data_IF_344177076494
#
_entry.id   IF_344177076494
#
_cell.length_a   1.000
_cell.length_b   1.000
_cell.length_c   1.000
_cell.angle_alpha   90.00
_cell.angle_beta   90.00
_cell.angle_gamma   90.00
#
_symmetry.space_group_name_H-M   'P 1'
#
loop_
_entity.id
_entity.type
_entity.pdbx_description
1 polymer ?
#
# COMPACT_ATOMS: atom_id res chain seq x y z
N UNK A 1 19.63 -6.43 11.32
CA UNK A 1 18.44 -5.77 11.94
C UNK A 1 17.34 -6.00 11.71
N UNK A 2 16.57 -6.90 11.08
CA UNK A 2 15.56 -7.78 11.03
C UNK A 2 15.30 -8.56 12.03
N UNK A 3 16.88 -9.17 12.50
CA UNK A 3 16.80 -10.11 14.25
C UNK A 3 16.15 -9.79 15.23
N UNK A 4 17.13 -8.17 15.49
CA UNK A 4 16.63 -7.52 16.02
C UNK A 4 15.34 -6.83 16.77
N UNK A 5 14.72 -6.26 15.33
CA UNK A 5 13.25 -6.08 15.22
C UNK A 5 12.47 -7.19 15.54
N UNK A 6 12.70 -8.51 15.21
CA UNK A 6 11.85 -9.45 15.77
C UNK A 6 11.63 -10.17 16.78
N UNK A 7 12.64 -10.13 17.26
CA UNK A 7 13.51 -10.63 18.69
C UNK A 7 12.56 -9.36 19.86
N UNK A 8 12.94 -8.01 19.31
CA UNK A 8 12.02 -6.77 20.74
C UNK A 8 10.20 -6.96 20.26
N UNK A 9 9.84 -7.24 19.40
CA UNK A 9 8.73 -7.57 18.90
C UNK A 9 8.04 -9.56 19.73
N UNK A 10 9.27 -9.89 19.71
CA UNK A 10 8.85 -11.11 20.40
C UNK A 10 8.91 -10.64 21.61
N UNK A 11 7.28 -11.62 23.06
CA UNK A 11 7.31 -11.65 23.95
C UNK A 11 7.05 -10.33 24.52
N UNK A 12 6.42 -9.11 23.34
CA UNK A 12 6.25 -7.68 23.81
C UNK A 12 5.19 -8.06 24.22
N UNK A 13 4.38 -6.67 25.06
CA UNK A 13 2.81 -6.51 25.57
C UNK A 13 2.12 -6.31 24.21
N UNK A 14 2.60 -6.15 23.27
CA UNK A 14 1.80 -5.93 21.69
C UNK A 14 1.64 -7.23 20.95
N UNK A 15 2.64 -7.73 20.89
CA UNK A 15 2.86 -9.29 20.48
C UNK A 15 1.58 -10.06 21.62
N UNK A 16 1.52 -9.94 22.48
CA UNK A 16 0.93 -10.69 23.22
C UNK A 16 -0.33 -10.08 23.31
N UNK A 17 -0.82 -9.02 23.36
CA UNK A 17 -2.24 -8.57 22.74
C UNK A 17 -2.86 -8.64 21.26
N UNK A 18 -2.04 -8.82 20.78
CA UNK A 18 -1.78 -8.90 19.29
C UNK A 18 -2.46 -10.79 18.57
N UNK A 19 -2.09 -11.55 19.25
CA UNK A 19 -2.10 -12.93 19.65
C UNK A 19 -3.76 -12.91 20.24
N UNK A 20 -3.53 -12.47 21.38
CA UNK A 20 -5.05 -12.82 22.36
C UNK A 20 -6.10 -12.09 21.32
N UNK A 21 -5.89 -10.97 20.75
CA UNK A 21 -7.29 -10.63 20.01
C UNK A 21 -7.54 -11.62 19.44
N UNK A 22 -6.23 -11.56 18.22
CA UNK A 22 -6.39 -12.65 17.28
C UNK A 22 -6.74 -14.46 17.53
N UNK A 23 -6.34 -14.97 18.57
CA UNK A 23 -7.38 -16.04 19.46
C UNK A 23 -8.47 -16.13 19.75
N UNK A 24 -8.81 -14.97 20.45
CA UNK A 24 -10.25 -14.78 21.27
C UNK A 24 -11.49 -13.71 20.93
N UNK A 25 -11.01 -13.00 20.22
CA UNK A 25 -12.13 -12.13 19.57
C UNK A 25 -12.84 -13.09 17.99
N UNK A 26 -14.01 -13.74 18.31
CA UNK A 26 -14.72 -14.79 17.61
C UNK A 26 -14.88 -13.99 16.47
N UNK A 27 -14.31 -14.04 15.07
CA UNK A 27 -14.52 -13.64 13.74
C UNK A 27 -13.34 -12.26 13.20
N UNK A 28 -12.95 -11.82 14.20
CA UNK A 28 -11.55 -11.04 13.99
C UNK A 28 -10.78 -11.22 12.71
N UNK A 29 -10.04 -12.42 12.83
CA UNK A 29 -8.95 -12.43 12.02
C UNK A 29 -9.41 -12.35 10.44
N UNK A 30 -10.77 -12.74 9.91
CA UNK A 30 -11.20 -12.68 8.33
C UNK A 30 -12.10 -11.26 8.81
N UNK A 31 -12.72 -10.57 9.84
CA UNK A 31 -12.91 -9.07 9.55
C UNK A 31 -11.95 -8.37 8.94
N UNK A 32 -10.81 -8.43 9.90
CA UNK A 32 -9.66 -7.80 9.84
C UNK A 32 -8.96 -7.70 8.25
N UNK A 33 -8.81 -8.98 7.98
CA UNK A 33 -8.47 -9.30 6.30
C UNK A 33 -9.58 -8.62 5.06
N UNK A 34 -10.92 -9.18 5.71
CA UNK A 34 -11.76 -8.22 4.42
C UNK A 34 -11.36 -6.91 4.53
N UNK A 35 -11.06 -6.30 5.89
CA UNK A 35 -11.45 -4.37 5.86
C UNK A 35 -10.00 -4.62 5.30
N UNK A 36 -9.02 -4.98 5.38
CA UNK A 36 -7.58 -4.87 4.38
C UNK A 36 -7.74 -4.42 2.73
N UNK A 37 -8.06 -5.84 2.53
CA UNK A 37 -9.01 -6.24 1.35
C UNK A 37 -9.61 -5.21 0.82
N UNK A 38 -10.13 -4.16 1.35
CA UNK A 38 -11.36 -3.28 1.02
C UNK A 38 -10.38 -2.31 0.69
N UNK A 39 -9.45 -2.14 2.06
CA UNK A 39 -8.66 -1.05 1.90
C UNK A 39 -7.93 -0.77 -0.03
N UNK A 40 -7.26 -2.16 0.29
CA UNK A 40 -6.55 -2.04 -1.11
C UNK A 40 -7.46 -1.62 -1.98
N UNK A 41 -8.77 -2.39 -2.35
CA UNK A 41 -9.72 -1.77 -3.49
C UNK A 41 -9.55 -0.30 -3.65
N UNK A 42 -9.97 0.52 -2.41
CA UNK A 42 -9.98 1.72 -2.08
C UNK A 42 -9.10 2.49 -3.15
N UNK A 43 -7.39 2.02 -2.43
CA UNK A 43 -6.41 2.37 -2.88
C UNK A 43 -6.26 2.06 -4.33
N UNK A 44 -6.11 1.08 -4.56
CA UNK A 44 -5.97 0.71 -6.60
C UNK A 44 -7.00 2.06 -6.98
N UNK A 45 -7.87 1.98 -6.77
CA UNK A 45 -9.62 2.16 -7.82
C UNK A 45 -9.13 3.67 -7.31
N UNK A 46 -9.17 4.58 -6.38
CA UNK A 46 -8.58 5.91 -6.00
C UNK A 46 -7.50 6.78 -6.97
N UNK A 47 -6.04 5.77 -6.89
CA UNK A 47 -4.53 5.85 -7.45
C UNK A 47 -4.83 5.45 -8.65
N UNK A 48 -5.77 4.22 -9.26
CA UNK A 48 -5.59 4.16 -10.80
C UNK A 48 -6.16 5.28 -11.52
N UNK A 49 -7.07 5.78 -11.46
CA UNK A 49 -7.74 6.52 -11.42
C UNK A 49 -7.42 8.39 -11.85
N UNK A 50 -6.40 8.41 -11.16
CA UNK A 50 -5.79 9.70 -11.27
C UNK A 50 -4.52 9.14 -11.89
N UNK A 51 -3.80 8.31 -11.93
CA UNK A 51 -2.80 7.85 -12.88
C UNK A 51 -3.01 7.98 -14.18
N UNK A 52 -4.45 6.91 -14.56
CA UNK A 52 -4.72 6.41 -15.80
C UNK A 52 -5.34 8.07 -16.69
N UNK A 53 -5.54 8.98 -15.45
CA UNK A 53 -5.77 10.13 -16.28
C UNK A 53 -4.64 11.34 -16.74
N UNK A 54 -3.58 10.81 -15.74
CA UNK A 54 -2.50 11.59 -16.34
C UNK A 54 -1.99 11.20 -17.25
N UNK A 55 -1.86 9.85 -17.72
CA UNK A 55 -1.42 9.29 -18.69
C UNK A 55 -2.92 9.48 -20.19
N UNK A 56 -3.75 10.25 -19.84
CA UNK A 56 -4.87 9.96 -20.90
C UNK A 56 -5.36 8.78 -21.07
N UNK A 57 -5.39 8.08 -20.40
CA UNK A 57 -6.31 6.40 -20.77
C UNK A 57 -7.79 6.59 -20.05
N UNK A 58 -8.08 7.64 -19.32
CA UNK A 58 -9.16 7.30 -18.80
C UNK A 58 -9.89 8.61 -17.87
N UNK A 59 -11.12 9.32 -17.71
CA UNK A 59 -11.77 10.47 -17.37
C UNK A 59 -11.21 11.67 -17.92
N UNK A 60 -11.15 11.49 -19.48
CA UNK A 60 -10.34 12.90 -20.35
C UNK A 60 -11.57 13.92 -19.90
N UNK A 61 -12.63 13.97 -19.52
CA UNK A 61 -13.58 15.40 -19.41
C UNK A 61 -13.17 16.24 -17.92
N UNK A 62 -12.80 15.05 -17.27
CA UNK A 62 -12.21 15.40 -15.53
C UNK A 62 -11.12 16.27 -15.52
N UNK A 63 -11.32 17.36 -14.56
CA UNK A 63 -9.93 17.91 -14.45
C UNK A 63 -9.10 17.20 -13.36
N UNK A 64 -7.81 17.44 -13.39
CA UNK A 64 -7.06 16.40 -12.71
C UNK A 64 -6.72 16.70 -11.24
N UNK A 65 -6.71 17.84 -10.70
CA UNK A 65 -6.46 18.31 -9.62
C UNK A 65 -7.90 18.39 -8.43
N UNK A 66 -9.10 18.61 -9.64
CA UNK A 66 -10.28 18.25 -8.68
C UNK A 66 -10.64 16.53 -8.33
N UNK A 67 -9.71 15.80 -9.70
CA UNK A 67 -10.05 14.27 -9.05
C UNK A 67 -8.88 13.98 -7.61
N UNK A 68 -7.66 14.53 -7.78
CA UNK A 68 -6.78 14.14 -7.26
C UNK A 68 -7.40 14.70 -5.67
N UNK A 69 -8.09 16.15 -5.41
CA UNK A 69 -8.63 16.86 -4.49
C UNK A 69 -9.83 15.75 -3.77
N UNK A 70 -10.50 14.79 -4.77
CA UNK A 70 -11.72 14.50 -4.21
C UNK A 70 -11.23 12.77 -4.04
N UNK A 71 -9.88 12.28 -4.45
CA UNK A 71 -9.67 10.85 -4.59
C UNK A 71 -8.68 10.54 -3.66
N UNK A 72 -7.89 11.24 -3.59
CA UNK A 72 -6.58 11.20 -2.71
C UNK A 72 -6.88 11.12 -1.17
N UNK A 73 -7.88 11.81 -0.86
CA UNK A 73 -8.19 11.67 0.79
C UNK A 73 -8.41 10.54 1.25
N UNK A 74 -9.44 9.70 -0.09
CA UNK A 74 -9.33 7.94 0.59
C UNK A 74 -8.46 6.90 0.29
N UNK A 75 -7.25 7.10 -0.56
CA UNK A 75 -6.16 6.91 -0.83
C UNK A 75 -5.42 6.69 0.84
N UNK A 76 -5.39 7.75 1.46
CA UNK A 76 -5.35 8.18 2.86
C UNK A 76 -5.72 7.69 4.08
N UNK A 77 -6.87 7.69 3.67
CA UNK A 77 -7.70 7.09 4.66
C UNK A 77 -7.39 5.18 4.63
N UNK A 78 -7.72 4.86 3.05
CA UNK A 78 -7.56 3.26 3.03
C UNK A 78 -5.75 2.76 3.46
N UNK A 79 -5.06 3.37 3.34
CA UNK A 79 -3.57 3.17 3.59
C UNK A 79 -3.33 3.30 5.35
N UNK A 80 -4.46 4.47 6.00
CA UNK A 80 -4.46 3.96 7.40
C UNK A 80 -4.78 2.85 8.01
N UNK A 81 -6.24 2.47 7.07
CA UNK A 81 -6.89 1.03 7.29
C UNK A 81 -5.93 -0.38 7.63
N UNK A 82 -5.42 0.26 6.36
CA UNK A 82 -4.68 -1.25 5.90
C UNK A 82 -3.30 -1.62 6.58
N UNK A 83 -2.48 -0.35 7.32
CA UNK A 83 -1.70 -0.48 8.33
C UNK A 83 -1.92 -0.85 8.90
N UNK A 84 -3.30 -0.74 9.97
CA UNK A 84 -3.49 -1.32 11.39
C UNK A 84 -3.63 -2.52 10.92
N UNK A 85 -4.40 -2.71 10.37
CA UNK A 85 -5.22 -4.46 9.92
C UNK A 85 -3.81 -5.27 9.60
N UNK A 86 -2.97 -4.54 8.61
CA UNK A 86 -1.39 -5.13 8.39
C UNK A 86 -0.45 -5.85 9.51
N UNK A 87 -0.57 -4.46 10.65
CA UNK A 87 -0.25 -4.28 11.77
C UNK A 87 -0.32 -5.30 12.70
N UNK A 88 -1.56 -5.84 12.58
CA UNK A 88 -1.81 -6.54 13.86
C UNK A 88 -1.63 -8.06 13.43
N UNK A 89 -1.62 -8.82 12.04
CA UNK A 89 -1.02 -9.96 11.88
C UNK A 89 0.50 -9.76 12.29
N UNK A 90 1.70 -8.66 11.61
CA UNK A 90 2.93 -8.45 11.11
C UNK A 90 3.21 -8.33 13.01
N UNK A 91 2.59 -7.75 14.08
CA UNK A 91 3.05 -8.16 15.32
C UNK A 91 2.44 -9.15 16.61
N UNK A 92 1.83 -10.01 15.80
CA UNK A 92 1.29 -11.33 15.73
C UNK A 92 2.23 -12.30 15.83
N UNK A 93 3.18 -12.61 14.45
CA UNK A 93 3.80 -13.52 13.89
C UNK A 93 4.88 -12.41 13.46
N UNK A 94 5.58 -11.64 14.14
CA UNK A 94 7.17 -11.13 13.36
C UNK A 94 7.80 -11.74 12.50
N UNK A 95 8.03 -13.06 12.93
CA UNK A 95 9.21 -14.30 12.34
C UNK A 95 8.85 -14.39 11.28
N UNK A 96 7.22 -14.66 10.69
CA UNK A 96 6.31 -15.21 9.36
C UNK A 96 7.16 -13.94 8.59
N UNK A 97 7.20 -12.69 8.91
CA UNK A 97 7.38 -11.35 8.16
C UNK A 97 8.15 -11.17 7.95
N UNK A 98 9.05 -11.07 8.72
CA UNK A 98 10.11 -10.48 8.84
C UNK A 98 11.43 -11.19 8.10
N UNK A 99 11.33 -12.12 8.12
CA UNK A 99 12.21 -13.16 7.24
C UNK A 99 11.66 -14.24 6.34
N UNK A 100 10.31 -13.50 5.57
CA UNK A 100 9.70 -13.48 4.36
C UNK A 100 10.44 -12.13 3.52
N UNK A 101 11.39 -12.98 2.70
CA UNK A 101 11.51 -12.19 1.62
C UNK A 101 11.17 -11.12 0.55
N UNK A 102 9.40 -12.13 0.61
CA UNK A 102 8.63 -11.57 -0.74
C UNK A 102 8.27 -9.41 0.39
N UNK A 103 7.96 -9.85 2.16
CA UNK A 103 7.55 -9.21 2.28
C UNK A 103 8.43 -7.76 2.35
N UNK A 104 9.44 -8.40 2.47
CA UNK A 104 10.85 -6.90 2.15
C UNK A 104 10.33 -6.32 0.58
N UNK A 105 9.93 -7.45 -0.67
CA UNK A 105 9.61 -6.50 -1.75
C UNK A 105 8.57 -6.13 -1.60
N UNK A 106 7.81 -6.04 -1.18
CA UNK A 106 6.27 -5.31 -0.86
C UNK A 106 6.54 -4.36 -0.27
N UNK A 107 6.89 -4.30 0.32
CA UNK A 107 7.66 -2.44 1.51
C UNK A 107 8.53 -1.82 0.16
N UNK A 108 9.68 -2.88 -0.26
CA UNK A 108 10.20 -1.67 -1.49
C UNK A 108 9.64 -1.32 -2.53
N UNK A 109 8.51 -1.75 -2.90
CA UNK A 109 7.09 -1.49 -4.11
C UNK A 109 6.48 -0.04 -3.05
N UNK A 110 6.04 -0.72 -2.08
CA UNK A 110 4.88 0.35 -1.52
C UNK A 110 5.69 1.76 -0.94
N UNK A 111 6.65 1.80 -0.16
CA UNK A 111 7.24 2.94 0.05
C UNK A 111 7.39 3.90 -1.19
N UNK A 112 8.17 3.51 -1.97
CA UNK A 112 8.44 4.41 -3.21
C UNK A 112 6.84 5.07 -3.61
N UNK A 113 5.43 3.75 -3.83
CA UNK A 113 3.84 4.43 -4.39
C UNK A 113 3.64 5.26 -3.39
N UNK A 114 3.69 5.57 -2.55
CA UNK A 114 3.03 6.06 -1.14
C UNK A 114 4.15 7.84 -1.44
N UNK A 115 5.70 7.46 -1.10
CA UNK A 115 5.65 8.60 -1.90
C UNK A 115 5.42 9.33 -3.18
N UNK A 116 5.41 8.60 -3.86
CA UNK A 116 5.06 9.28 -5.62
C UNK A 116 3.70 9.88 -5.31
N UNK A 117 2.61 8.86 -4.44
CA UNK A 117 1.67 9.67 -4.20
C UNK A 117 1.07 10.89 -3.23
N UNK A 118 2.15 10.81 -2.30
CA UNK A 118 2.45 11.98 -1.80
C UNK A 118 2.93 13.00 -2.17
N UNK A 119 4.03 13.19 -3.55
CA UNK A 119 4.42 14.53 -3.94
C UNK A 119 3.42 14.50 -4.99
N UNK A 120 2.23 13.70 -5.78
CA UNK A 120 1.42 14.24 -6.64
C UNK A 120 0.74 15.10 -5.77
N UNK A 121 -0.04 14.92 -4.44
CA UNK A 121 -1.08 15.03 -3.19
C UNK A 121 -0.25 16.56 -3.44
N UNK A 122 0.94 16.56 -2.69
CA UNK A 122 1.05 17.91 -2.17
C UNK A 122 1.48 18.95 -3.13
N UNK A 123 2.08 18.65 -4.27
CA UNK A 123 1.89 19.50 -5.41
C UNK A 123 0.63 20.35 -6.01
N UNK A 124 -0.05 19.19 -6.08
CA UNK A 124 -1.50 19.58 -6.50
C UNK A 124 -2.53 20.62 -5.15
N UNK A 125 -1.88 20.22 -3.98
CA UNK A 125 -2.33 20.81 -2.97
C UNK A 125 -2.04 22.80 -3.10
N UNK A 126 -0.41 22.47 -3.21
CA UNK A 126 -0.26 23.73 -3.23
C UNK A 126 -0.25 25.15 -4.30
N UNK A 127 -0.66 24.24 -5.24
CA UNK A 127 -1.20 24.72 -6.55
C UNK A 127 -1.73 24.23 -7.76
N UNK A 128 -3.27 25.01 -7.40
CA UNK A 128 -4.25 24.08 -8.43
C UNK A 128 -3.62 24.24 -9.90
N UNK A 129 -3.77 23.13 -10.72
CA UNK A 129 -3.40 22.79 -11.44
C UNK A 129 -1.99 22.91 -12.03
N UNK A 130 -0.97 22.95 -10.78
CA UNK A 130 0.47 22.19 -10.95
C UNK A 130 0.81 21.46 -12.22
N UNK A 131 0.37 20.56 -12.38
CA UNK A 131 1.01 20.04 -13.54
C UNK A 131 0.00 19.72 -15.01
N UNK A 132 -0.36 21.02 -15.19
CA UNK A 132 -1.11 20.92 -16.51
C UNK A 132 -0.25 22.00 -17.03
N UNK A 133 0.56 23.26 -15.83
CA UNK A 133 1.38 24.55 -16.64
C UNK A 133 1.88 24.58 -17.27
N UNK A 134 3.05 23.21 -17.76
CA UNK A 134 3.90 23.02 -18.54
C UNK A 134 4.24 22.00 -19.19
N UNK A 135 4.49 21.58 -20.33
CA UNK A 135 4.83 20.17 -20.93
C UNK A 135 5.79 19.62 -19.81
N UNK A 136 6.46 20.07 -19.52
CA UNK A 136 8.01 19.31 -18.52
C UNK A 136 7.05 18.60 -17.49
N UNK A 137 6.67 19.60 -16.72
CA UNK A 137 5.69 19.20 -15.62
C UNK A 137 4.78 17.71 -15.82
N UNK A 138 4.15 18.03 -16.72
CA UNK A 138 2.83 17.18 -17.56
C UNK A 138 3.30 15.95 -17.96
N UNK A 139 4.49 15.83 -18.22
CA UNK A 139 5.76 14.61 -18.99
C UNK A 139 6.20 13.89 -17.63
N UNK A 140 6.24 14.80 -16.44
CA UNK A 140 7.10 14.06 -14.74
C UNK A 140 6.51 13.42 -14.65
N UNK A 141 4.56 13.59 -14.60
CA UNK A 141 3.47 13.32 -13.92
C UNK A 141 2.75 12.04 -14.96
N UNK A 142 3.26 11.97 -16.15
CA UNK A 142 2.52 10.47 -16.58
C UNK A 142 4.18 9.90 -16.12
N UNK A 143 5.25 10.07 -16.20
CA UNK A 143 6.22 9.11 -16.02
C UNK A 143 5.90 8.87 -14.69
N UNK A 144 6.07 9.64 -13.78
CA UNK A 144 5.26 9.24 -12.24
C UNK A 144 4.00 8.09 -11.67
N UNK A 145 3.03 8.66 -12.95
CA UNK A 145 2.05 7.50 -13.02
C UNK A 145 2.30 6.54 -13.62
N UNK A 146 3.12 6.05 -14.60
CA UNK A 146 3.58 5.07 -14.84
C UNK A 146 4.10 3.90 -13.54
N UNK A 147 5.28 4.58 -13.05
CA UNK A 147 6.02 3.88 -11.95
C UNK A 147 4.87 3.67 -10.96
N UNK A 148 4.08 4.57 -10.90
CA UNK A 148 3.14 4.49 -9.56
C UNK A 148 2.77 2.88 -9.36
N UNK A 149 1.64 3.28 -11.22
CA UNK A 149 0.86 1.85 -11.34
C UNK A 149 1.83 0.38 -11.30
N UNK A 150 3.15 0.73 -12.03
CA UNK A 150 3.72 -1.15 -11.78
C UNK A 150 3.92 -1.06 -10.09
N UNK A 151 4.69 -0.16 -9.14
CA UNK A 151 4.75 -0.50 -7.75
C UNK A 151 3.72 -0.67 -7.12
N UNK A 152 2.34 -0.27 -7.43
CA UNK A 152 0.93 -0.85 -6.60
C UNK A 152 0.47 -2.04 -7.52
N UNK A 153 0.98 -2.17 -8.24
CA UNK A 153 0.71 -3.92 -8.79
C UNK A 153 1.89 -4.88 -8.29
N UNK A 154 3.43 -4.51 -7.88
CA UNK A 154 3.89 -5.38 -7.26
C UNK A 154 3.53 -4.98 -5.42
N UNK A 155 2.83 -4.14 -5.05
CA UNK A 155 3.01 -4.29 -3.38
C UNK A 155 1.09 -5.62 -3.52
N UNK A 156 0.19 -5.13 -4.40
CA UNK A 156 -0.54 -6.15 -4.30
C UNK A 156 -0.26 -7.47 -4.59
N UNK A 157 1.01 -7.61 -5.32
CA UNK A 157 1.10 -9.37 -5.26
C UNK A 157 1.64 -9.61 -4.80
N UNK A 158 2.77 -9.12 -4.01
CA UNK A 158 3.47 -9.29 -2.61
C UNK A 158 2.72 -9.46 -1.80
N UNK A 159 1.55 -8.81 -1.52
CA UNK A 159 0.55 -9.10 -0.03
C UNK A 159 0.19 -10.14 -0.34
N UNK A 160 -0.20 -10.98 -1.16
CA UNK A 160 -0.54 -12.04 -1.91
C UNK A 160 0.47 -13.18 -1.68
N UNK A 161 1.51 -12.83 -2.23
CA UNK A 161 2.68 -14.00 -2.00
C UNK A 161 3.51 -14.02 -1.10
N UNK A 162 2.91 -13.43 0.34
CA UNK A 162 3.47 -13.71 1.37
C UNK A 162 2.83 -14.56 2.00
N UNK A 163 1.55 -15.30 1.84
CA UNK A 163 0.74 -16.22 1.98
C UNK A 163 1.48 -17.53 1.44
N UNK A 164 2.07 -17.68 0.46
CA UNK A 164 1.98 -18.44 -0.37
C UNK A 164 4.00 -19.01 -0.52
N UNK A 165 4.68 -18.08 0.03
CA UNK A 165 6.03 -18.32 -0.16
C UNK A 165 6.69 -19.18 0.32
N UNK A 166 6.20 -19.95 1.45
CA UNK A 166 6.52 -21.70 1.61
C UNK A 166 6.34 -22.24 0.14
N UNK A 167 5.68 -22.33 -0.22
CA UNK A 167 4.87 -23.33 -1.71
C UNK A 167 6.54 -22.47 -2.74
N UNK A 168 6.85 -21.48 -2.67
CA UNK A 168 7.84 -20.80 -3.68
C UNK A 168 9.17 -21.41 -3.69
N UNK A 169 9.22 -21.50 -2.07
CA UNK A 169 10.68 -22.00 -1.81
C UNK A 169 10.64 -23.27 -1.55
N UNK A 170 9.70 -24.51 -1.54
CA UNK A 170 9.58 -25.74 -1.72
C UNK A 170 10.05 -26.36 -2.92
N UNK A 171 9.91 -25.57 -4.06
CA UNK A 171 10.68 -26.32 -5.76
C UNK A 171 11.89 -25.90 -5.42
N UNK A 172 12.73 -25.97 -4.57
CA UNK A 172 13.98 -26.11 -4.60
C UNK A 172 14.84 -26.92 -3.50
N UNK A 173 14.22 -28.08 -3.11
CA UNK A 173 14.38 -29.21 -2.68
C UNK A 173 14.11 -30.17 -3.14
#
# INVERSE_FOLDING_TARGET
MQERLAAWLSGSPAQETAVYLLGNVPGLPPIAQSLHILGIAVVMSSTVMVHLRFLGLAAPSQNISEMIGRLMPWTWWALLTNAITGLLFVVARPNRYFFNPVFGWKFMCLVPAVTIALIIYRMSKREPGYWEQTAARLLSARVMAAVSLVLWVGVVLGGRWIAYTDYLYFLYE
#
